data_IF_742660814938
#
_entry.id   IF_742660814938
#
_cell.length_a   1.000
_cell.length_b   1.000
_cell.length_c   1.000
_cell.angle_alpha   90.00
_cell.angle_beta   90.00
_cell.angle_gamma   90.00
#
_symmetry.space_group_name_H-M   'P 1'
#
loop_
_entity.id
_entity.type
_entity.pdbx_description
1 polymer ?
#
# COMPACT_ATOMS: atom_id res chain seq x y z
N UNK A 1 -17.59 9.43 -25.46
CA UNK A 1 -16.23 8.71 -24.93
C UNK A 1 -15.88 8.52 -24.06
N UNK A 2 -16.26 6.84 -23.12
CA UNK A 2 -16.53 6.38 -21.88
C UNK A 2 -15.07 6.68 -20.74
N UNK A 3 -15.33 7.03 -19.78
CA UNK A 3 -14.51 7.46 -18.88
C UNK A 3 -13.84 6.47 -18.71
N UNK A 4 -13.72 5.73 -19.08
CA UNK A 4 -12.71 4.92 -18.65
C UNK A 4 -11.22 4.88 -19.79
N UNK A 5 -12.13 5.40 -21.19
CA UNK A 5 -11.04 5.58 -22.18
C UNK A 5 -10.35 6.31 -22.50
N UNK A 6 -10.42 8.00 -21.18
CA UNK A 6 -10.44 8.81 -21.05
C UNK A 6 -9.14 8.53 -20.21
N UNK A 7 -9.29 7.61 -19.15
CA UNK A 7 -8.61 8.33 -17.69
C UNK A 7 -8.16 6.57 -17.43
N UNK A 8 -7.76 5.90 -18.44
CA UNK A 8 -7.33 4.88 -18.49
C UNK A 8 -5.51 4.98 -17.77
N UNK A 9 -4.94 5.66 -18.42
CA UNK A 9 -3.37 5.60 -17.44
C UNK A 9 -3.56 6.27 -15.71
N UNK A 10 -4.29 6.95 -15.19
CA UNK A 10 -4.82 6.73 -14.16
C UNK A 10 -5.14 5.82 -13.32
N UNK A 11 -5.64 5.15 -14.23
CA UNK A 11 -6.46 3.83 -13.69
C UNK A 11 -5.35 2.70 -13.63
N UNK A 12 -4.45 2.69 -14.66
CA UNK A 12 -3.38 1.88 -15.10
C UNK A 12 -2.00 2.22 -13.61
N UNK A 13 -2.22 3.29 -13.49
CA UNK A 13 -1.09 3.91 -12.39
C UNK A 13 -1.63 3.46 -11.03
N UNK A 14 -2.48 3.89 -10.46
CA UNK A 14 -3.61 3.48 -10.01
C UNK A 14 -3.47 1.97 -9.50
N UNK A 15 -3.85 0.86 -10.23
CA UNK A 15 -3.14 -0.44 -10.13
C UNK A 15 -1.83 -1.04 -9.79
N UNK A 16 -1.03 -0.42 -10.46
CA UNK A 16 0.57 -0.36 -10.43
C UNK A 16 0.80 -0.47 -9.25
N UNK A 17 0.74 1.26 -8.71
CA UNK A 17 0.63 1.73 -7.30
C UNK A 17 0.47 1.05 -6.10
N UNK A 18 -1.11 0.34 -6.25
CA UNK A 18 -1.77 -0.70 -5.62
C UNK A 18 -1.15 -1.62 -5.26
N UNK A 19 -0.87 -2.39 -6.06
CA UNK A 19 0.34 -3.55 -6.65
C UNK A 19 1.70 -3.36 -5.67
N UNK A 20 2.39 -2.13 -6.03
CA UNK A 20 3.34 -1.77 -5.36
C UNK A 20 2.89 -1.32 -4.05
N UNK A 21 1.89 -1.27 -2.94
CA UNK A 21 1.71 -1.25 -1.90
C UNK A 21 2.30 -1.80 -1.00
N UNK A 22 2.26 -1.18 0.37
CA UNK A 22 2.93 -1.24 1.74
C UNK A 22 3.13 -2.57 2.23
N UNK A 23 1.32 -3.10 1.95
CA UNK A 23 0.55 -3.81 2.64
C UNK A 23 0.54 -4.98 1.12
N UNK A 24 0.24 -5.11 0.07
CA UNK A 24 0.21 -6.25 -0.73
C UNK A 24 1.59 -6.80 -1.00
N UNK A 25 3.01 -6.05 -1.65
CA UNK A 25 4.26 -6.23 -2.25
C UNK A 25 5.44 -7.10 -0.55
N UNK A 26 5.27 -6.79 0.72
CA UNK A 26 5.65 -7.26 1.63
C UNK A 26 5.21 -8.80 1.88
N UNK A 27 3.76 -8.80 1.86
CA UNK A 27 2.59 -9.70 2.47
C UNK A 27 2.52 -10.75 1.00
N UNK A 28 2.67 -10.54 0.13
CA UNK A 28 3.00 -12.03 -1.10
C UNK A 28 4.55 -12.30 -1.18
N UNK A 29 5.53 -11.63 -0.43
CA UNK A 29 7.02 -11.81 -0.86
C UNK A 29 7.41 -12.47 0.10
N UNK A 30 6.72 -12.23 1.42
CA UNK A 30 7.30 -12.66 3.05
C UNK A 30 7.57 -14.59 2.83
N UNK A 31 6.34 -15.60 2.29
CA UNK A 31 6.27 -16.39 2.19
C UNK A 31 7.91 -16.91 1.07
N UNK A 32 8.43 -16.68 0.07
CA UNK A 32 9.59 -16.81 -0.57
C UNK A 32 10.60 -16.53 0.08
N UNK A 33 10.98 -15.48 1.32
CA UNK A 33 12.09 -15.12 2.55
C UNK A 33 12.20 -15.92 3.94
N UNK A 34 10.58 -16.58 3.96
CA UNK A 34 10.77 -17.33 5.55
C UNK A 34 12.26 -18.08 5.66
N UNK A 35 12.28 -18.75 4.45
CA UNK A 35 13.42 -20.42 4.48
C UNK A 35 15.01 -20.16 4.70
N UNK A 36 15.29 -19.23 3.40
CA UNK A 36 16.37 -18.56 3.36
C UNK A 36 16.67 -17.43 4.63
N UNK A 37 16.13 -17.03 5.31
CA UNK A 37 16.67 -16.05 6.55
C UNK A 37 16.66 -16.69 7.54
N UNK A 38 15.48 -17.39 7.61
CA UNK A 38 15.36 -18.27 9.43
C UNK A 38 16.36 -19.26 9.13
N UNK A 39 17.01 -20.26 8.09
CA UNK A 39 18.32 -20.88 7.66
C UNK A 39 19.66 -20.09 7.98
N UNK A 40 19.58 -18.79 7.60
CA UNK A 40 20.83 -18.36 7.92
C UNK A 40 21.18 -17.89 9.37
N UNK A 41 20.19 -17.01 9.62
CA UNK A 41 20.54 -16.95 11.55
C UNK A 41 19.79 -17.46 12.52
N UNK A 42 19.18 -18.82 11.99
CA UNK A 42 19.02 -20.10 12.67
C UNK A 42 17.30 -19.24 13.76
N UNK A 43 16.84 -18.82 13.04
CA UNK A 43 15.65 -18.29 13.33
C UNK A 43 14.54 -19.18 13.37
N UNK A 44 13.55 -19.41 14.25
CA UNK A 44 12.32 -20.18 14.34
C UNK A 44 11.36 -19.40 13.38
N UNK A 45 10.58 -20.43 12.70
CA UNK A 45 9.39 -19.65 11.67
C UNK A 45 8.40 -19.10 12.24
N UNK A 46 8.18 -19.00 13.39
CA UNK A 46 7.23 -18.22 14.48
C UNK A 46 7.85 -16.96 14.28
N UNK A 47 8.82 -16.59 14.86
CA UNK A 47 9.83 -16.07 15.60
C UNK A 47 9.65 -14.69 14.10
N UNK A 48 10.12 -15.54 12.71
CA UNK A 48 10.34 -15.05 11.64
C UNK A 48 8.73 -14.10 11.01
N UNK A 49 7.70 -14.82 11.48
CA UNK A 49 6.34 -14.64 11.38
C UNK A 49 5.96 -13.24 12.20
N UNK A 50 6.54 -12.92 13.41
CA UNK A 50 6.27 -11.87 13.79
C UNK A 50 6.63 -10.63 13.24
N UNK A 51 6.82 -10.58 12.51
CA UNK A 51 7.20 -9.36 11.46
C UNK A 51 5.84 -8.75 10.99
N UNK A 52 4.80 -10.01 11.16
CA UNK A 52 3.55 -9.14 10.29
C UNK A 52 2.96 -8.50 11.50
N UNK A 53 2.63 -9.06 12.33
CA UNK A 53 2.40 -8.23 14.01
C UNK A 53 2.84 -7.17 14.16
N UNK A 54 4.45 -6.87 13.88
CA UNK A 54 4.84 -5.42 13.60
C UNK A 54 4.44 -4.56 12.60
N UNK A 55 4.57 -5.06 11.42
CA UNK A 55 3.90 -4.39 10.08
C UNK A 55 2.48 -3.81 10.43
N UNK A 56 1.32 -4.89 10.56
CA UNK A 56 -0.02 -4.84 11.15
C UNK A 56 -0.32 -3.57 12.11
N UNK A 57 0.24 -3.88 13.16
CA UNK A 57 0.43 -2.74 14.64
C UNK A 57 1.10 -1.52 13.62
N UNK A 58 2.28 -1.60 13.52
CA UNK A 58 2.15 -0.12 12.79
C UNK A 58 1.24 0.58 11.76
N UNK A 59 0.98 -0.55 10.84
CA UNK A 59 -0.48 0.06 9.97
C UNK A 59 -1.24 0.61 10.67
N UNK A 60 -2.25 0.08 12.04
CA UNK A 60 -2.88 -0.01 12.24
C UNK A 60 -3.06 1.80 12.84
N UNK A 61 -1.26 2.28 13.43
CA UNK A 61 -1.62 3.43 13.84
C UNK A 61 -1.17 4.61 13.07
N UNK A 62 -0.81 4.14 11.81
CA UNK A 62 -0.38 5.04 10.56
C UNK A 62 -1.43 5.56 9.75
N UNK A 63 -2.85 4.51 9.64
CA UNK A 63 -3.65 4.71 8.80
C UNK A 63 -4.64 6.26 9.49
N UNK A 64 -4.56 6.79 10.74
CA UNK A 64 -4.93 7.74 10.84
C UNK A 64 -4.84 8.89 10.64
N UNK A 65 -2.97 9.05 10.75
CA UNK A 65 -2.80 9.76 10.23
C UNK A 65 -2.25 10.16 8.45
N UNK A 66 -2.12 8.90 7.83
CA UNK A 66 -1.97 9.08 6.65
C UNK A 66 -3.64 9.37 6.07
N UNK A 67 -4.74 9.27 6.58
CA UNK A 67 -6.30 10.00 6.10
C UNK A 67 -5.54 11.18 6.46
N UNK A 68 -5.63 11.74 7.23
CA UNK A 68 -6.02 13.15 7.88
C UNK A 68 -4.36 14.23 6.74
N UNK A 69 -3.69 13.11 6.78
CA UNK A 69 -2.18 14.18 5.75
C UNK A 69 -2.55 14.01 3.99
N UNK A 70 -3.32 12.84 4.13
CA UNK A 70 -3.73 12.66 2.18
C UNK A 70 -5.07 14.29 2.33
N UNK A 71 -5.61 14.30 3.36
CA UNK A 71 -6.89 15.41 3.25
C UNK A 71 -5.73 16.79 2.70
N UNK A 72 -4.99 17.20 3.72
CA UNK A 72 -3.77 18.23 3.48
C UNK A 72 -2.54 18.45 2.37
N UNK A 73 -2.14 17.12 2.12
CA UNK A 73 -1.15 17.13 1.31
C UNK A 73 -1.59 16.47 -0.08
N UNK A 74 -3.09 16.35 -0.34
CA UNK A 74 -2.77 15.44 -2.01
C UNK A 74 -2.50 14.09 -1.78
N UNK A 75 -3.52 13.03 -2.27
CA UNK A 75 -3.66 11.80 -2.65
C UNK A 75 -2.10 11.67 -3.25
N UNK A 76 -1.69 12.24 -4.62
CA UNK A 76 -0.77 12.12 -5.62
C UNK A 76 0.71 12.40 -4.83
N UNK A 77 0.99 13.20 -4.06
CA UNK A 77 2.38 13.93 -3.24
C UNK A 77 1.86 12.05 -2.16
N UNK A 78 1.47 12.03 -1.49
CA UNK A 78 1.66 11.13 -0.09
C UNK A 78 1.25 9.32 -0.85
N UNK A 79 1.01 9.15 -1.90
CA UNK A 79 1.25 7.90 -2.94
C UNK A 79 3.07 7.57 -3.57
N UNK A 80 3.37 9.10 -4.08
CA UNK A 80 5.03 9.25 -4.21
C UNK A 80 5.86 9.05 -3.47
N UNK A 81 5.71 9.37 -1.96
CA UNK A 81 6.45 9.47 -0.62
C UNK A 81 5.98 8.10 -0.43
N UNK A 82 4.64 7.58 -0.05
CA UNK A 82 4.94 6.11 0.41
C UNK A 82 5.27 5.06 -0.60
N UNK A 83 5.38 5.35 -2.14
CA UNK A 83 6.80 4.54 -2.94
C UNK A 83 7.89 4.62 -2.36
N UNK A 84 8.13 5.77 -2.52
CA UNK A 84 9.58 5.88 -2.40
C UNK A 84 10.03 5.57 -1.07
N UNK A 85 9.34 5.54 0.03
CA UNK A 85 9.03 5.76 1.47
C UNK A 85 9.50 3.74 1.88
N UNK A 86 8.23 3.16 0.86
CA UNK A 86 8.57 1.59 1.09
C UNK A 86 10.38 1.23 0.31
N UNK A 87 10.33 1.74 -0.63
CA UNK A 87 11.85 1.61 -1.50
C UNK A 87 12.50 1.77 -0.78
N UNK A 88 13.09 2.37 0.07
CA UNK A 88 13.96 2.67 1.37
C UNK A 88 13.82 1.75 2.35
N UNK A 89 12.50 1.77 2.91
CA UNK A 89 12.60 0.51 3.48
C UNK A 89 12.60 -1.04 3.49
N UNK A 90 12.41 -1.33 2.03
CA UNK A 90 13.03 -2.59 1.81
C UNK A 90 14.30 -2.81 1.40
N UNK A 91 15.07 -1.61 0.86
CA UNK A 91 16.69 -1.61 1.20
C UNK A 91 16.98 -1.40 2.52
N UNK A 92 16.38 -1.01 3.63
CA UNK A 92 16.72 -1.41 4.49
C UNK A 92 16.85 -2.64 5.13
N UNK A 93 15.87 -3.34 4.92
CA UNK A 93 15.72 -4.80 4.98
C UNK A 93 16.84 -5.58 4.30
N UNK A 94 16.97 -4.93 3.59
CA UNK A 94 18.33 -5.88 2.59
C UNK A 94 19.37 -5.79 3.44
N UNK A 95 19.62 -5.20 4.16
CA UNK A 95 20.91 -4.12 4.99
C UNK A 95 20.61 -5.43 6.63
N UNK A 96 19.67 -5.86 6.52
CA UNK A 96 19.65 -6.80 7.92
C UNK A 96 20.62 -7.50 8.47
N UNK A 97 20.60 -7.81 9.49
CA UNK A 97 22.08 -8.07 10.00
C UNK A 97 20.82 -9.32 10.72
N UNK A 98 21.29 -10.69 11.76
CA UNK A 98 21.19 -11.31 12.63
C UNK A 98 20.24 -11.20 13.70
N UNK A 99 19.91 -9.73 14.02
CA UNK A 99 18.80 -9.05 15.18
C UNK A 99 17.81 -8.97 14.77
N UNK A 100 17.13 -10.18 15.47
CA UNK A 100 15.81 -10.55 15.17
C UNK A 100 14.69 -8.89 15.24
N UNK A 101 14.92 -8.29 16.31
CA UNK A 101 14.05 -6.92 16.89
C UNK A 101 14.50 -6.17 15.13
N UNK A 102 15.65 -5.84 14.94
CA UNK A 102 15.86 -4.82 14.33
C UNK A 102 15.12 -4.69 12.92
N UNK A 103 15.24 -6.46 12.35
CA UNK A 103 14.10 -6.93 11.60
C UNK A 103 12.84 -6.44 11.44
N UNK A 104 12.25 -7.00 12.75
CA UNK A 104 11.08 -6.61 12.98
C UNK A 104 10.67 -4.86 12.92
N UNK A 105 11.56 -4.05 13.12
CA UNK A 105 11.72 -2.58 12.97
C UNK A 105 10.96 -2.31 11.50
N UNK A 106 12.38 -3.06 10.57
CA UNK A 106 12.54 -2.61 9.03
C UNK A 106 11.17 -2.98 8.40
N UNK A 107 9.95 -3.73 9.31
CA UNK A 107 8.55 -4.50 8.71
C UNK A 107 7.97 -3.30 9.02
N UNK A 108 7.97 -2.90 10.57
CA UNK A 108 7.19 -1.66 11.53
C UNK A 108 7.61 -0.47 9.89
N UNK A 109 8.77 -0.29 9.79
CA UNK A 109 9.22 1.11 8.62
C UNK A 109 8.05 1.01 6.96
N UNK A 110 8.42 -0.59 7.13
CA UNK A 110 7.77 -0.40 5.45
C UNK A 110 6.57 -0.09 5.58
N UNK A 111 5.40 -0.68 6.68
CA UNK A 111 4.17 0.34 7.32
C UNK A 111 4.54 1.24 7.36
N UNK A 112 5.07 2.32 7.86
CA UNK A 112 4.82 3.52 8.47
C UNK A 112 5.95 3.95 7.22
N UNK A 113 6.86 4.16 6.27
CA UNK A 113 6.95 4.93 5.31
C UNK A 113 6.47 4.32 3.98
N UNK A 114 5.93 3.39 4.02
CA UNK A 114 5.07 3.21 2.77
C UNK A 114 3.67 3.36 3.10
N UNK A 115 3.32 3.93 4.29
CA UNK A 115 1.64 4.11 4.56
C UNK A 115 0.81 5.17 3.65
N UNK A 116 1.63 6.02 2.92
CA UNK A 116 1.17 6.65 1.66
C UNK A 116 0.22 6.05 0.72
N UNK A 117 0.80 4.46 0.59
CA UNK A 117 0.21 3.11 -0.83
C UNK A 117 -1.02 2.77 0.10
N UNK A 118 -1.64 3.00 0.68
CA UNK A 118 -2.50 2.17 1.44
C UNK A 118 -3.35 2.03 0.25
N UNK A 119 -4.71 1.23 0.59
CA UNK A 119 -5.58 0.70 -0.41
C UNK A 119 -6.41 2.01 -1.04
N UNK A 120 -6.54 2.88 0.49
CA UNK A 120 -7.79 4.11 0.90
C UNK A 120 -6.73 5.13 -0.51
N UNK A 121 -5.73 5.34 -0.25
CA UNK A 121 -4.99 6.35 -1.06
C UNK A 121 -5.56 6.25 -2.65
N UNK A 122 -5.56 5.09 -3.59
CA UNK A 122 -6.03 4.76 -4.43
C UNK A 122 -7.36 5.02 -4.61
N UNK A 123 -8.14 3.71 -3.86
CA UNK A 123 -9.84 4.15 -4.24
C UNK A 123 -10.00 5.60 -3.94
N UNK A 124 -9.72 6.39 -3.15
CA UNK A 124 -10.09 8.17 -3.04
C UNK A 124 -9.89 8.56 -4.50
N UNK A 125 -8.56 8.19 -5.20
CA UNK A 125 -8.53 8.61 -6.42
C UNK A 125 -9.58 8.84 -7.44
N UNK A 126 -9.17 6.91 -7.27
CA UNK A 126 -10.54 6.23 -8.73
C UNK A 126 -11.75 7.30 -8.61
N UNK A 127 -12.47 6.91 -6.97
CA UNK A 127 -13.54 6.96 -6.72
C UNK A 127 -13.63 9.04 -7.13
N UNK A 128 -12.90 9.69 -6.91
CA UNK A 128 -13.12 11.25 -7.40
C UNK A 128 -12.75 11.24 -8.80
N UNK A 129 -12.53 10.43 -9.91
CA UNK A 129 -11.95 10.73 -11.01
C UNK A 129 -13.03 9.61 -11.98
N UNK A 130 -13.93 9.01 -11.30
CA UNK A 130 -14.95 8.25 -12.35
C UNK A 130 -15.96 7.98 -11.53
N UNK A 131 -17.25 8.30 -11.88
CA UNK A 131 -18.58 9.28 -11.61
C UNK A 131 -19.42 7.81 -11.91
N UNK A 132 -19.77 7.34 -13.67
CA UNK A 132 -20.43 6.55 -14.13
C UNK A 132 -19.94 5.28 -14.11
N UNK A 133 -17.93 4.89 -13.62
CA UNK A 133 -17.99 3.85 -14.40
C UNK A 133 -17.28 3.27 -12.89
N UNK A 134 -17.42 4.21 -11.89
CA UNK A 134 -16.72 4.16 -10.00
C UNK A 134 -16.73 2.31 -10.12
N UNK A 135 -17.48 1.41 -10.24
CA UNK A 135 -17.83 0.17 -9.75
C UNK A 135 -16.68 -0.98 -10.80
N UNK A 136 -16.54 -0.26 -11.56
CA UNK A 136 -15.83 -0.99 -12.64
C UNK A 136 -14.28 -0.71 -12.53
N UNK A 137 -14.00 0.36 -12.91
CA UNK A 137 -13.15 1.13 -11.73
C UNK A 137 -11.98 0.95 -11.14
N UNK A 138 -12.68 0.31 -9.69
CA UNK A 138 -12.46 0.11 -8.35
C UNK A 138 -12.07 -1.62 -8.77
N UNK A 139 -12.91 -2.39 -9.73
CA UNK A 139 -12.84 -3.39 -9.67
C UNK A 139 -11.76 -3.74 -10.29
N UNK A 140 -11.16 -3.35 -11.68
CA UNK A 140 -9.97 -3.35 -12.67
C UNK A 140 -8.82 -2.79 -11.54
N UNK A 141 -8.62 -1.74 -10.99
CA UNK A 141 -7.69 -1.76 -10.12
C UNK A 141 -7.42 -2.98 -9.03
N UNK A 142 -8.62 -3.16 -8.32
CA UNK A 142 -7.94 -4.38 -7.12
C UNK A 142 -7.77 -5.47 -7.64
N UNK A 143 -8.62 -5.84 -8.90
CA UNK A 143 -7.32 -6.98 -9.80
C UNK A 143 -6.03 -7.71 -9.99
N UNK A 144 -5.67 -6.20 -9.74
CA UNK A 144 -4.02 -6.02 -9.73
C UNK A 144 -3.38 -6.81 -8.88
N UNK A 145 -4.28 -7.19 -7.78
CA UNK A 145 -3.65 -7.49 -6.22
C UNK A 145 -3.71 -9.17 -6.67
N UNK A 146 -4.92 -9.18 -7.24
CA UNK A 146 -4.69 -11.10 -7.65
C UNK A 146 -3.88 -11.59 -8.21
N UNK A 147 -3.47 -10.45 -9.88
CA UNK A 147 -1.89 -11.08 -10.21
C UNK A 147 -0.97 -10.85 -9.51
N UNK A 148 -1.12 -9.43 -8.28
CA UNK A 148 0.53 -9.31 -7.73
C UNK A 148 0.28 -11.28 -6.94
N UNK A 149 -1.14 -11.66 -6.33
CA UNK A 149 -0.85 -12.72 -5.50
C UNK A 149 0.37 -13.90 -6.60
N UNK A 150 -0.15 -14.08 -7.72
CA UNK A 150 0.67 -15.07 -8.35
C UNK A 150 1.88 -14.50 -9.00
N UNK A 151 2.62 -13.38 -9.41
CA UNK A 151 3.85 -12.99 -9.78
C UNK A 151 5.07 -12.70 -8.91
N UNK A 152 3.98 -11.79 -7.65
CA UNK A 152 5.45 -11.68 -6.45
C UNK A 152 6.08 -12.30 -6.31
N UNK A 153 5.50 -13.94 -5.38
CA UNK A 153 5.93 -15.00 -5.00
C UNK A 153 6.96 -15.55 -6.09
N UNK A 154 6.75 -15.94 -7.29
CA UNK A 154 7.41 -15.95 -8.03
C UNK A 154 8.92 -15.65 -8.45
N UNK A 155 8.47 -13.97 -8.58
CA UNK A 155 9.52 -13.51 -9.04
C UNK A 155 10.35 -13.30 -7.68
N UNK A 156 10.00 -13.31 -6.42
CA UNK A 156 10.57 -13.58 -5.08
C UNK A 156 11.39 -14.74 -5.21
N UNK A 157 10.68 -15.85 -5.36
CA UNK A 157 11.71 -17.16 -5.46
C UNK A 157 12.67 -17.25 -6.24
N UNK A 158 12.25 -16.89 -7.64
CA UNK A 158 13.62 -16.49 -8.85
C UNK A 158 15.06 -15.54 -8.36
N UNK A 159 14.91 -14.60 -7.40
CA UNK A 159 15.39 -13.70 -6.82
C UNK A 159 16.18 -14.24 -5.76
N UNK A 160 15.57 -15.30 -5.10
CA UNK A 160 16.18 -15.54 -4.06
C UNK A 160 17.36 -16.54 -4.29
N UNK A 161 16.77 -17.51 -5.22
CA UNK A 161 17.69 -18.67 -5.96
C UNK A 161 18.69 -18.09 -7.03
N UNK A 162 18.64 -17.13 -7.71
CA UNK A 162 19.75 -16.81 -8.22
C UNK A 162 20.82 -15.73 -7.39
N UNK A 163 20.41 -14.92 -6.73
CA UNK A 163 21.13 -13.73 -5.98
C UNK A 163 21.22 -13.91 -4.26
N UNK A 164 20.31 -14.75 -3.56
CA UNK A 164 19.97 -14.79 -2.49
C UNK A 164 19.47 -13.70 -1.82
N UNK A 165 18.33 -13.98 -0.96
CA UNK A 165 17.82 -13.04 -0.39
C UNK A 165 17.59 -11.53 -0.23
N UNK A 166 18.99 -11.05 0.60
CA UNK A 166 19.38 -9.63 0.18
C UNK A 166 18.46 -8.87 -1.34
N UNK A 167 19.64 -9.63 -2.72
CA UNK A 167 19.22 -8.96 -3.45
C UNK A 167 17.50 -9.07 -3.82
N UNK A 168 17.12 -10.23 -3.35
CA UNK A 168 15.71 -10.27 -3.63
C UNK A 168 14.80 -8.91 -2.77
N UNK A 169 15.22 -8.33 -1.88
CA UNK A 169 14.56 -7.21 -1.13
C UNK A 169 14.48 -6.05 -2.19
N UNK A 170 16.34 -6.16 -2.46
CA UNK A 170 16.46 -4.84 -3.60
C UNK A 170 15.42 -4.74 -4.89
N UNK A 171 15.58 -6.29 -5.23
CA UNK A 171 14.51 -6.11 -6.52
C UNK A 171 13.33 -6.00 -5.96
N UNK A 172 12.84 -6.28 -5.07
CA UNK A 172 11.39 -6.11 -4.92
C UNK A 172 11.43 -4.18 -4.45
N UNK A 173 12.39 -3.51 -4.18
CA UNK A 173 12.47 -1.95 -3.67
C UNK A 173 12.22 -1.68 -5.26
N UNK A 174 13.06 -2.10 -6.49
CA UNK A 174 13.13 -1.57 -7.65
C UNK A 174 11.39 -1.41 -8.04
N UNK A 175 10.87 -2.25 -7.85
CA UNK A 175 9.42 -2.20 -8.30
C UNK A 175 8.49 -1.07 -7.66
N UNK A 176 8.50 -0.53 -6.30
CA UNK A 176 7.81 1.19 -6.05
C UNK A 176 8.24 1.71 -6.92
N UNK A 177 9.93 1.76 -6.73
CA UNK A 177 10.79 3.16 -6.62
C UNK A 177 10.61 3.36 -8.37
N UNK A 178 11.38 2.14 -8.60
CA UNK A 178 11.62 2.59 -10.86
C UNK A 178 10.79 1.86 -11.28
N UNK A 179 9.05 1.46 -11.56
CA UNK A 179 8.15 1.35 -11.77
C UNK A 179 7.11 2.19 -11.50
N UNK A 180 6.33 2.02 -10.12
CA UNK A 180 5.70 2.62 -9.88
C UNK A 180 5.56 4.27 -9.27
N UNK A 181 6.82 4.62 -9.00
CA UNK A 181 6.53 5.63 -8.35
C UNK A 181 6.68 6.96 -9.72
N UNK A 182 7.64 6.23 -10.87
CA UNK A 182 7.38 7.38 -12.02
C UNK A 182 6.53 7.10 -13.05
N UNK A 183 5.64 6.12 -13.13
CA UNK A 183 4.25 6.04 -13.48
C UNK A 183 3.05 6.81 -12.76
N UNK A 184 3.26 6.82 -11.56
CA UNK A 184 2.69 7.85 -10.91
C UNK A 184 2.94 9.59 -10.92
N UNK A 185 4.34 9.49 -11.24
CA UNK A 185 4.53 10.99 -11.23
C UNK A 185 4.28 11.35 -12.36
N UNK A 186 4.19 10.55 -13.77
CA UNK A 186 3.10 11.21 -14.81
C UNK A 186 2.30 11.12 -15.66
N UNK A 187 1.24 10.03 -14.38
CA UNK A 187 0.25 9.41 -14.77
C UNK A 187 -0.96 9.88 -14.18
N UNK A 188 -0.47 9.70 -12.12
CA UNK A 188 -1.41 9.85 -11.55
C UNK A 188 -1.79 11.42 -11.01
N UNK A 189 -3.33 11.91 -11.88
CA UNK A 189 -3.56 12.81 -11.35
C UNK A 189 -4.90 13.26 -11.20
N UNK A 190 -5.05 12.89 -10.41
CA UNK A 190 -6.76 12.36 -10.11
C UNK A 190 -7.47 14.15 -9.65
N UNK A 191 -8.56 13.98 -10.55
CA UNK A 191 -9.49 15.22 -10.33
C UNK A 191 -9.13 15.81 -8.69
N UNK A 192 -9.12 17.04 -8.64
CA UNK A 192 -9.26 17.92 -7.23
C UNK A 192 -10.93 17.12 -6.30
N UNK A 193 -10.63 16.42 -5.17
CA UNK A 193 -11.78 15.93 -4.45
C UNK A 193 -12.18 18.05 -4.45
N UNK A 194 -12.84 18.27 -4.64
CA UNK A 194 -13.44 19.56 -4.48
C UNK A 194 -13.97 19.72 -2.55
N UNK A 195 -13.80 20.59 -2.40
CA UNK A 195 -14.32 20.65 -0.69
C UNK A 195 -16.59 20.24 -1.14
N UNK A 196 -16.35 19.45 -0.36
CA UNK A 196 -18.28 19.42 -0.31
C UNK A 196 -18.87 21.05 0.08
N UNK A 197 -19.67 21.35 -1.21
CA UNK A 197 -20.30 22.80 -0.53
C UNK A 197 -21.28 22.61 0.61
N UNK A 198 -21.05 23.99 1.55
CA UNK A 198 -21.78 23.90 2.57
C UNK A 198 -22.93 23.54 2.85
N UNK A 199 -23.77 23.19 1.47
CA UNK A 199 -25.18 22.73 1.40
C UNK A 199 -25.29 21.17 1.67
N UNK A 200 -24.17 20.52 0.97
CA UNK A 200 -23.99 19.18 1.46
C UNK A 200 -23.24 18.39 2.67
N UNK A 201 -22.16 19.66 3.33
CA UNK A 201 -22.20 19.53 5.00
C UNK A 201 -22.93 19.57 5.65
N UNK A 202 -24.22 20.49 5.45
CA UNK A 202 -25.42 20.78 6.24
C UNK A 202 -26.34 19.18 6.45
N UNK A 203 -26.11 18.52 4.80
CA UNK A 203 -26.57 17.81 4.66
C UNK A 203 -26.06 16.19 5.81
N UNK A 204 -24.40 16.43 5.37
CA UNK A 204 -23.66 15.09 6.39
C UNK A 204 -23.73 15.22 7.77
N UNK A 205 -23.56 16.79 8.26
CA UNK A 205 -23.61 17.54 9.62
C UNK A 205 -25.07 16.85 10.52
N UNK A 206 -26.41 16.26 9.38
CA UNK A 206 -27.27 15.87 10.42
C UNK A 206 -27.10 13.85 10.34
N UNK A 207 -25.99 13.40 10.13
CA UNK A 207 -25.75 12.24 10.47
C UNK A 207 -25.86 11.78 12.22
N UNK A 208 -25.92 10.44 12.54
CA UNK A 208 -25.41 10.30 13.78
C UNK A 208 -23.85 10.73 14.06
N UNK A 209 -23.81 11.60 15.25
CA UNK A 209 -22.40 11.46 15.94
C UNK A 209 -22.31 9.78 16.34
N UNK A 210 -20.73 9.46 16.01
CA UNK A 210 -20.00 8.39 16.57
C UNK A 210 -20.53 7.78 17.92
N UNK A 211 -21.08 8.64 18.91
CA UNK A 211 -20.82 8.55 20.36
C UNK A 211 -22.31 7.60 20.09
N UNK A 212 -23.48 8.27 19.14
CA UNK A 212 -25.02 8.31 19.47
C UNK A 212 -25.17 6.65 18.60
N UNK A 213 -24.18 6.88 17.20
CA UNK A 213 -23.85 5.67 15.61
C UNK A 213 -23.92 4.42 17.07
N UNK A 214 -22.84 4.50 17.96
CA UNK A 214 -22.05 3.51 18.83
C UNK A 214 -23.46 3.11 19.88
N UNK A 215 -23.90 3.92 20.76
CA UNK A 215 -24.82 3.65 21.49
C UNK A 215 -26.16 3.26 20.82
N UNK A 216 -26.39 3.06 19.42
CA UNK A 216 -27.57 2.56 18.62
C UNK A 216 -26.80 0.95 18.67
N UNK A 217 -28.52 0.01 18.97
CA UNK A 217 -27.93 -1.33 18.33
C UNK A 217 -28.43 -1.45 16.80
N UNK A 218 -27.99 -0.48 15.94
CA UNK A 218 -28.18 -0.68 14.67
C UNK A 218 -27.09 -1.01 13.85
N UNK A 219 -26.01 0.22 14.93
CA UNK A 219 -24.17 0.33 14.23
C UNK A 219 -24.12 -1.17 14.72
N UNK A 220 -24.23 -2.38 15.89
CA UNK A 220 -24.04 -3.53 16.11
C UNK A 220 -24.18 -4.19 15.50
#
# INVERSE_FOLDING_TARGET
MNELSKNWLLLLSASIGLICSSIVLPFYSIGALVVPITSEFGWSRSEFQLVILFSTGAGVITAPIVGALVDRVGVRLMALAGLLGLGLALILASRSGGELWLFYLTYASMAVLGAGTIPVTWTRAVTATFFHQRGLALGIMLSGTGICAILIPQYTVWLVENFGWRTAYLGLAALPVCFAAPLVALFFHPARVEPEEPEERAEAETGLTLVEAAAGYRFW
#
